data_IF_806399579046
#
_entry.id   IF_806399579046
#
_cell.length_a   1.000
_cell.length_b   1.000
_cell.length_c   1.000
_cell.angle_alpha   90.00
_cell.angle_beta   90.00
_cell.angle_gamma   90.00
#
_symmetry.space_group_name_H-M   'P 1'
#
loop_
_entity.id
_entity.type
_entity.pdbx_description
1 polymer ?
#
# COMPACT_ATOMS: atom_id res chain seq x y z
N UNK A 1 -6.32 7.06 -21.15
CA UNK A 1 -6.03 5.85 -20.37
C UNK A 1 -5.99 6.54 -18.62
N UNK A 2 -6.43 5.79 -17.75
CA UNK A 2 -6.11 6.02 -16.32
C UNK A 2 -4.66 6.70 -16.18
N UNK A 3 -4.37 7.31 -14.88
CA UNK A 3 -2.66 7.55 -14.73
C UNK A 3 -2.89 6.98 -13.94
N UNK A 4 -1.14 5.84 -14.00
CA UNK A 4 -0.81 4.99 -12.96
C UNK A 4 0.88 4.79 -12.99
N UNK A 5 0.98 5.55 -11.43
CA UNK A 5 1.91 6.02 -11.03
C UNK A 5 3.23 4.48 -10.51
N UNK A 6 4.21 4.91 -10.31
CA UNK A 6 4.81 3.78 -9.58
C UNK A 6 6.09 4.57 -8.81
N UNK A 7 5.92 4.47 -7.24
CA UNK A 7 6.93 4.98 -6.16
C UNK A 7 7.75 4.03 -5.81
N UNK A 8 9.27 4.72 -5.99
CA UNK A 8 9.92 3.19 -5.76
C UNK A 8 10.96 4.10 -4.74
N UNK A 9 11.23 3.50 -3.46
CA UNK A 9 11.64 3.44 -2.21
C UNK A 9 12.99 2.45 -2.54
N UNK A 10 14.09 2.81 -1.88
CA UNK A 10 15.09 2.20 -1.23
C UNK A 10 14.92 0.73 -0.49
N UNK A 11 14.04 0.89 0.48
CA UNK A 11 14.28 -0.07 1.51
C UNK A 11 12.46 -0.54 1.79
N UNK A 12 12.57 -1.89 2.14
CA UNK A 12 11.25 -2.51 2.45
C UNK A 12 10.61 -1.84 3.63
N UNK A 13 11.12 -1.64 4.51
CA UNK A 13 10.62 -0.22 5.65
C UNK A 13 10.17 0.87 5.32
N UNK A 14 10.71 1.31 3.97
CA UNK A 14 10.24 2.62 3.55
C UNK A 14 9.07 2.72 2.73
N UNK A 15 8.78 1.39 1.93
CA UNK A 15 7.92 0.93 1.13
C UNK A 15 6.55 0.56 2.21
N UNK A 16 6.71 0.10 2.97
CA UNK A 16 5.84 -0.28 4.09
C UNK A 16 5.07 1.11 4.80
N UNK A 17 6.03 1.84 5.00
CA UNK A 17 5.97 3.03 5.48
C UNK A 17 4.88 3.74 5.47
N UNK A 18 5.61 4.40 3.91
CA UNK A 18 4.42 4.81 2.81
C UNK A 18 3.63 4.75 1.74
N UNK A 19 3.70 3.12 2.32
CA UNK A 19 1.87 2.37 2.36
C UNK A 19 1.17 2.60 3.17
N UNK A 20 1.25 2.90 4.31
CA UNK A 20 0.36 3.04 5.60
C UNK A 20 -0.03 4.36 5.97
N UNK A 21 0.92 5.14 5.10
CA UNK A 21 0.44 6.89 5.19
C UNK A 21 0.34 7.35 4.15
N UNK A 22 0.02 6.91 3.05
CA UNK A 22 -0.86 6.77 1.94
C UNK A 22 -2.51 6.32 2.00
N UNK A 23 -2.20 5.22 2.27
CA UNK A 23 -4.00 4.12 3.03
C UNK A 23 -4.29 5.20 3.34
N UNK A 24 -3.88 6.19 4.17
CA UNK A 24 -5.06 7.93 4.93
C UNK A 24 -5.90 8.19 3.51
N UNK A 25 -5.71 8.39 2.85
CA UNK A 25 -6.03 8.91 1.67
C UNK A 25 -6.52 8.09 0.40
N UNK A 26 -7.60 8.60 -0.04
CA UNK A 26 -8.68 7.77 -1.27
C UNK A 26 -7.73 7.23 -2.07
N UNK A 27 -6.44 7.07 -2.53
CA UNK A 27 -5.60 5.99 -3.25
C UNK A 27 -5.71 4.99 -3.21
N UNK A 28 -5.76 4.26 -4.74
CA UNK A 28 -5.96 2.80 -4.97
C UNK A 28 -4.79 2.27 -5.07
N UNK A 29 -3.82 2.25 -4.09
CA UNK A 29 -2.70 1.78 -3.91
C UNK A 29 -1.96 0.41 -3.44
N UNK A 30 -1.04 -0.51 -3.54
CA UNK A 30 -0.40 -1.24 -2.87
C UNK A 30 1.30 -1.45 -3.37
N UNK A 31 1.63 -2.09 -2.06
CA UNK A 31 2.64 -2.11 -2.02
C UNK A 31 3.59 -3.72 -2.74
N UNK A 32 5.19 -3.42 -3.22
CA UNK A 32 5.36 -4.80 -3.65
C UNK A 32 6.83 -4.41 -3.06
N UNK A 33 7.75 -5.78 -2.54
CA UNK A 33 8.99 -5.81 -2.19
C UNK A 33 9.44 -7.28 -2.16
N UNK A 34 10.51 -7.61 -1.92
CA UNK A 34 11.02 -8.64 -1.94
C UNK A 34 10.62 -9.73 -0.85
N UNK A 35 10.11 -9.08 0.45
CA UNK A 35 9.74 -10.57 1.40
C UNK A 35 8.05 -11.31 0.89
N UNK A 36 7.38 -10.17 0.15
CA UNK A 36 6.43 -10.69 -0.36
C UNK A 36 6.32 -12.11 -1.45
N UNK A 37 5.25 -13.28 -0.73
CA UNK A 37 5.18 -14.37 -1.44
C UNK A 37 4.86 -13.98 -3.12
N UNK A 38 5.61 -14.87 -4.02
CA UNK A 38 5.34 -14.91 -5.48
C UNK A 38 3.84 -14.53 -5.91
N UNK A 39 2.98 -15.33 -5.57
CA UNK A 39 1.48 -15.13 -5.55
C UNK A 39 1.11 -13.97 -5.09
N UNK A 40 1.28 -13.43 -4.03
CA UNK A 40 0.99 -11.84 -3.81
C UNK A 40 1.24 -10.67 -5.17
N UNK A 41 3.07 -10.91 -5.76
CA UNK A 41 3.74 -10.20 -6.20
C UNK A 41 2.81 -10.18 -7.36
N UNK A 42 2.44 -11.74 -8.17
CA UNK A 42 1.57 -11.58 -9.07
C UNK A 42 0.20 -11.09 -9.21
N UNK A 43 -0.68 -10.89 -8.56
CA UNK A 43 -1.49 -10.38 -7.71
C UNK A 43 -1.84 -8.93 -8.27
N UNK A 44 -0.56 -8.39 -7.22
CA UNK A 44 -0.65 -7.06 -7.07
C UNK A 44 -0.43 -6.28 -8.98
N UNK A 45 0.51 -6.65 -9.32
CA UNK A 45 0.76 -6.56 -10.92
C UNK A 45 -0.42 -7.15 -11.63
N UNK A 46 -1.15 -7.84 -11.69
CA UNK A 46 -2.55 -7.89 -12.63
C UNK A 46 -3.45 -6.81 -11.90
N UNK A 47 -3.37 -6.56 -10.42
CA UNK A 47 -4.52 -5.77 -10.59
C UNK A 47 -4.02 -4.53 -11.05
N UNK A 48 -2.66 -3.65 -11.11
CA UNK A 48 -2.62 -2.70 -11.60
C UNK A 48 -2.75 -2.92 -13.29
N UNK A 49 -2.25 -3.70 -13.78
CA UNK A 49 -2.83 -4.05 -15.15
C UNK A 49 -4.32 -4.07 -15.60
N UNK A 50 -5.18 -4.63 -14.66
CA UNK A 50 -6.18 -4.28 -14.80
C UNK A 50 -7.28 -3.16 -14.29
N UNK A 51 -6.69 -1.81 -14.03
CA UNK A 51 -6.95 -0.95 -13.31
C UNK A 51 -7.88 -1.04 -12.14
N UNK A 52 -7.18 -2.17 -11.10
CA UNK A 52 -7.93 -1.76 -9.72
C UNK A 52 -7.09 -1.37 -9.18
N UNK A 53 -5.93 -1.07 -8.97
CA UNK A 53 -4.83 0.06 -8.10
C UNK A 53 -4.35 0.91 -9.34
N UNK A 54 -4.19 2.31 -9.12
CA UNK A 54 -3.75 3.55 -9.92
C UNK A 54 -2.63 3.70 -9.04
N UNK A 55 -1.67 3.30 -8.40
CA UNK A 55 -0.32 3.82 -7.62
C UNK A 55 0.33 1.85 -7.18
N UNK A 56 1.49 2.09 -7.56
CA UNK A 56 2.19 0.91 -7.11
C UNK A 56 3.64 1.30 -6.29
N UNK A 57 3.71 0.81 -5.62
CA UNK A 57 5.00 1.61 -4.09
C UNK A 57 5.63 -0.09 -4.11
N UNK A 58 7.14 0.00 -4.63
CA UNK A 58 7.72 -0.65 -5.01
C UNK A 58 9.82 -0.68 -4.37
N UNK A 59 10.29 -1.69 -4.23
CA UNK A 59 11.53 -1.29 -3.94
C UNK A 59 12.28 -1.73 -5.62
N UNK A 60 13.45 -1.31 -5.91
CA UNK A 60 14.47 -1.82 -7.23
C UNK A 60 14.26 -3.38 -7.53
N UNK A 61 14.50 -4.06 -6.06
CA UNK A 61 14.60 -5.65 -6.83
C UNK A 61 13.14 -6.67 -7.00
N UNK A 62 11.84 -5.76 -5.91
CA UNK A 62 10.80 -6.17 -6.83
C UNK A 62 10.63 -5.87 -7.59
N UNK A 63 10.31 -4.64 -8.59
CA UNK A 63 10.35 -3.62 -9.61
C UNK A 63 10.89 -4.48 -10.98
N UNK A 64 12.18 -4.86 -10.54
CA UNK A 64 12.87 -5.95 -11.81
C UNK A 64 12.12 -6.99 -12.10
N UNK A 65 12.21 -7.26 -13.63
CA UNK A 65 11.51 -8.38 -14.75
C UNK A 65 10.27 -8.53 -13.82
N UNK A 66 9.22 -7.38 -13.34
CA UNK A 66 7.63 -6.83 -13.98
C UNK A 66 7.88 -6.46 -14.54
N UNK A 67 7.13 -7.23 -15.91
CA UNK A 67 6.84 -6.24 -17.07
C UNK A 67 5.41 -5.72 -16.96
N UNK A 68 5.80 -4.24 -16.28
CA UNK A 68 5.04 -3.18 -15.66
C UNK A 68 4.73 -1.84 -16.98
N UNK A 69 3.76 -1.89 -18.11
CA UNK A 69 2.98 -1.41 -18.65
C UNK A 69 2.57 -0.50 -18.98
N UNK A 70 2.30 0.74 -19.34
CA UNK A 70 1.25 1.93 -19.47
C UNK A 70 1.64 2.77 -17.77
N UNK A 71 2.71 2.83 -17.31
CA UNK A 71 3.14 3.87 -16.00
C UNK A 71 3.19 5.33 -16.87
N UNK A 72 2.41 5.88 -16.30
CA UNK A 72 2.57 7.69 -16.70
C UNK A 72 3.52 8.16 -15.70
N UNK A 73 3.84 8.19 -14.50
CA UNK A 73 4.50 8.41 -14.08
C UNK A 73 5.49 7.91 -12.95
N UNK A 74 6.41 7.99 -12.67
CA UNK A 74 7.80 7.33 -12.12
C UNK A 74 7.78 8.46 -10.87
N UNK A 75 7.80 8.36 -9.79
CA UNK A 75 8.56 9.04 -8.48
C UNK A 75 9.41 7.42 -7.98
N UNK A 76 10.48 8.71 -7.77
CA UNK A 76 12.16 8.08 -6.79
C UNK A 76 11.34 8.92 -5.53
N UNK A 77 11.10 7.95 -4.31
CA UNK A 77 11.26 8.67 -3.14
C UNK A 77 12.12 8.79 -2.87
N UNK A 78 13.03 7.61 -2.76
CA UNK A 78 14.66 7.76 -2.65
C UNK A 78 15.20 7.85 -3.85
N UNK A 79 16.30 8.46 -4.09
CA UNK A 79 17.16 9.13 -4.97
C UNK A 79 17.93 7.46 -5.23
N UNK A 80 18.05 7.02 -6.39
CA UNK A 80 19.19 5.71 -6.43
C UNK A 80 19.86 5.87 -6.46
N UNK A 81 21.04 5.27 -5.86
CA UNK A 81 22.52 5.63 -5.42
C UNK A 81 23.27 5.22 -6.84
N UNK A 82 22.73 4.78 -8.20
CA UNK A 82 23.49 4.73 -9.22
C UNK A 82 22.31 4.97 -10.68
N UNK A 83 23.28 6.24 -11.91
CA UNK A 83 22.61 6.16 -12.67
C UNK A 83 22.06 4.93 -13.89
N UNK A 84 22.85 3.65 -13.54
CA UNK A 84 21.85 2.81 -14.21
C UNK A 84 20.89 2.62 -13.56
N UNK A 85 20.51 2.48 -12.40
CA UNK A 85 19.20 2.80 -11.16
C UNK A 85 18.34 3.58 -11.51
N UNK A 86 18.64 4.49 -12.03
CA UNK A 86 18.09 5.55 -12.44
C UNK A 86 17.35 5.34 -13.91
N UNK A 87 17.99 5.00 -14.44
CA UNK A 87 17.39 4.78 -16.17
C UNK A 87 16.73 3.79 -15.86
N UNK A 88 16.74 2.72 -15.16
CA UNK A 88 15.90 1.21 -15.11
C UNK A 88 14.73 1.92 -14.45
N UNK A 89 14.42 2.97 -13.66
CA UNK A 89 13.60 3.62 -12.65
C UNK A 89 12.52 4.32 -14.14
N UNK A 90 13.47 5.36 -13.85
CA UNK A 90 12.52 6.40 -15.38
C UNK A 90 11.76 5.81 -16.69
N UNK A 91 12.76 4.64 -17.00
CA UNK A 91 12.66 3.62 -17.93
C UNK A 91 11.12 2.96 -18.19
N UNK A 92 10.24 2.81 -16.89
CA UNK A 92 9.13 2.42 -16.73
C UNK A 92 8.10 3.25 -17.09
N UNK A 93 8.33 4.40 -17.48
CA UNK A 93 7.76 5.33 -17.98
C UNK A 93 7.77 6.02 -19.45
N UNK A 94 7.24 6.48 -20.05
CA UNK A 94 8.04 7.32 -22.01
C UNK A 94 8.11 6.19 -23.19
N UNK A 95 7.18 4.96 -22.72
CA UNK A 95 7.51 4.00 -23.42
C UNK A 95 6.56 3.99 -24.97
N UNK A 96 7.58 2.88 -25.91
CA UNK A 96 6.52 3.21 -27.09
C UNK A 96 6.02 5.10 -27.95
N UNK A 97 6.82 5.76 -27.58
CA UNK A 97 6.46 7.10 -28.32
C UNK A 97 5.61 7.33 -27.23
N UNK A 98 4.38 7.30 -26.49
CA UNK A 98 3.84 8.04 -25.14
C UNK A 98 4.67 8.94 -24.52
N UNK A 99 4.20 9.99 -24.19
CA UNK A 99 5.04 10.65 -22.63
C UNK A 99 4.69 10.11 -21.57
N UNK A 100 5.91 10.45 -20.52
CA UNK A 100 5.59 10.22 -18.88
C UNK A 100 7.18 11.14 -18.23
N UNK A 101 6.27 11.21 -17.08
CA UNK A 101 7.00 12.19 -16.09
C UNK A 101 7.77 11.60 -15.12
N UNK A 102 8.65 11.47 -15.06
CA UNK A 102 9.59 11.14 -14.08
C UNK A 102 9.74 12.53 -12.82
N UNK A 103 9.65 12.25 -11.57
CA UNK A 103 9.73 13.15 -10.18
C UNK A 103 10.93 12.07 -9.93
N UNK A 104 11.52 12.89 -8.93
CA UNK A 104 12.51 12.96 -7.71
C UNK A 104 12.44 13.69 -6.59
N UNK A 105 12.46 12.88 -5.52
CA UNK A 105 12.33 14.05 -4.36
C UNK A 105 14.63 13.69 -3.97
N UNK A 106 14.87 14.79 -3.97
CA UNK A 106 16.43 15.06 -3.87
C UNK A 106 16.36 16.40 -2.68
N UNK A 107 17.17 15.27 -1.71
CA UNK A 107 18.12 16.18 -0.15
C UNK A 107 18.80 16.81 -0.61
N UNK A 108 19.30 17.81 0.56
CA UNK A 108 20.48 18.63 0.06
C UNK A 108 21.79 18.03 0.03
N UNK A 109 21.74 16.80 0.67
CA UNK A 109 23.05 15.65 0.54
C UNK A 109 23.10 14.99 -0.66
N UNK A 110 21.63 15.27 -1.62
CA UNK A 110 21.90 14.19 -2.46
C UNK A 110 21.97 15.33 -4.03
N UNK A 111 22.04 16.15 -4.28
CA UNK A 111 22.17 17.49 -5.44
C UNK A 111 23.46 16.88 -6.03
N UNK A 112 24.56 16.28 -5.57
CA UNK A 112 25.37 16.20 -6.66
C UNK A 112 25.36 14.73 -7.61
N UNK A 113 23.77 14.08 -6.90
CA UNK A 113 23.64 12.84 -7.99
C UNK A 113 23.23 13.48 -8.99
N UNK A 114 22.09 14.07 -9.05
CA UNK A 114 21.47 14.96 -10.13
C UNK A 114 22.78 15.48 -10.74
N UNK A 115 23.37 16.46 -10.61
CA UNK A 115 24.27 16.55 -11.39
C UNK A 115 24.79 15.62 -12.72
N UNK A 116 25.52 14.51 -12.12
CA UNK A 116 25.89 13.20 -12.11
C UNK A 116 25.17 12.72 -13.27
N UNK A 117 23.63 12.21 -13.01
CA UNK A 117 23.26 11.82 -13.75
C UNK A 117 22.50 12.92 -14.85
N UNK A 118 22.40 13.93 -14.80
CA UNK A 118 22.00 14.86 -16.18
C UNK A 118 23.36 14.58 -16.96
N UNK A 119 24.60 14.50 -16.49
CA UNK A 119 25.68 14.25 -17.21
C UNK A 119 25.57 12.93 -18.20
N UNK A 120 25.01 11.53 -17.06
CA UNK A 120 24.71 10.66 -17.95
C UNK A 120 24.16 10.03 -19.02
N UNK A 121 23.07 11.04 -18.73
CA UNK A 121 21.50 10.68 -19.24
C UNK A 121 21.07 11.61 -20.65
N UNK A 122 22.13 13.19 -20.56
CA UNK A 122 22.20 13.75 -21.26
C UNK A 122 20.52 14.37 -21.50
N UNK A 123 20.01 14.51 -20.65
CA UNK A 123 18.77 15.01 -20.33
C UNK A 123 18.90 16.25 -19.01
N UNK A 124 17.57 17.25 -19.62
CA UNK A 124 18.02 18.47 -18.36
C UNK A 124 17.04 17.77 -17.08
N UNK A 125 17.53 17.95 -15.69
CA UNK A 125 16.37 17.55 -14.77
C UNK A 125 16.04 18.92 -13.70
N UNK A 126 14.73 19.23 -14.58
CA UNK A 126 14.23 20.59 -13.99
C UNK A 126 14.19 20.41 -12.40
N UNK A 127 14.93 21.41 -11.54
CA UNK A 127 14.15 21.46 -9.96
C UNK A 127 13.05 22.48 -10.33
N UNK A 128 12.36 21.74 -9.52
CA UNK A 128 11.29 22.50 -9.08
C UNK A 128 10.77 22.42 -7.24
N UNK A 129 10.09 23.81 -6.77
CA UNK A 129 9.99 23.62 -5.41
C UNK A 129 8.54 22.57 -5.20
N UNK A 130 8.51 22.44 -3.97
CA UNK A 130 7.41 21.61 -3.18
C UNK A 130 6.30 22.35 -3.02
N UNK A 131 5.18 22.52 -3.72
CA UNK A 131 4.00 23.47 -3.76
C UNK A 131 3.92 23.87 -2.10
N UNK A 132 3.66 24.87 -1.77
CA UNK A 132 3.41 24.71 -0.05
C UNK A 132 1.39 24.70 -0.30
N UNK A 133 0.86 24.95 -1.13
CA UNK A 133 -0.24 24.72 -1.07
C UNK A 133 -0.77 24.31 -2.36
N UNK A 134 -0.81 22.71 -2.25
CA UNK A 134 -1.40 21.64 -3.51
C UNK A 134 -3.19 22.38 -3.73
N UNK A 135 -2.78 22.48 -5.24
CA UNK A 135 -4.26 22.95 -5.65
C UNK A 135 -5.45 22.02 -5.88
N UNK A 136 -4.83 20.50 -5.68
CA UNK A 136 -5.68 19.15 -5.62
C UNK A 136 -5.42 19.36 -4.11
N UNK A 137 -6.30 19.01 -3.08
CA UNK A 137 -6.50 18.32 -1.95
C UNK A 137 -6.83 16.89 -2.28
N UNK A 138 -6.50 16.46 -1.36
CA UNK A 138 -6.00 14.61 -1.50
C UNK A 138 -7.54 14.19 -0.66
N UNK A 139 -8.22 13.32 -1.15
CA UNK A 139 -9.44 12.89 -0.65
C UNK A 139 -9.01 12.30 0.87
N UNK A 140 -8.92 12.74 1.93
CA UNK A 140 -8.69 11.82 2.97
C UNK A 140 -10.37 10.94 3.10
N UNK A 141 -9.68 9.54 3.00
CA UNK A 141 -10.55 8.60 3.23
C UNK A 141 -11.44 8.76 4.98
N UNK A 142 -12.55 8.74 5.21
CA UNK A 142 -13.78 8.58 6.55
C UNK A 142 -12.89 7.90 7.35
N UNK A 143 -11.50 8.83 8.08
CA UNK A 143 -11.37 7.78 9.01
C UNK A 143 -12.08 7.40 10.21
N UNK A 144 -12.53 6.03 10.42
CA UNK A 144 -13.33 5.92 11.80
C UNK A 144 -12.11 6.88 12.51
N UNK A 145 -12.10 7.37 13.79
CA UNK A 145 -11.37 7.75 15.07
C UNK A 145 -11.94 6.49 15.83
N UNK A 146 -10.40 5.70 15.65
CA UNK A 146 -10.22 4.37 16.23
C UNK A 146 -10.28 5.03 18.26
N UNK A 147 -9.65 6.24 18.71
CA UNK A 147 -9.55 6.67 19.69
C UNK A 147 -10.75 7.13 20.51
N UNK A 148 -11.52 7.13 19.74
CA UNK A 148 -13.10 7.33 20.17
C UNK A 148 -13.80 6.54 20.93
N UNK A 149 -13.86 5.41 20.03
CA UNK A 149 -14.40 4.57 19.65
C UNK A 149 -13.96 2.79 20.97
N UNK A 150 -12.71 2.95 21.23
CA UNK A 150 -11.72 2.31 21.70
C UNK A 150 -11.86 2.25 23.47
N UNK A 151 -11.82 0.97 23.85
CA UNK A 151 -11.97 0.92 25.52
C UNK A 151 -10.51 1.47 25.77
N UNK A 152 -10.53 1.84 27.07
CA UNK A 152 -9.59 2.13 27.84
C UNK A 152 -8.25 1.77 27.32
N UNK A 153 -8.23 0.09 26.99
CA UNK A 153 -6.87 -0.82 26.61
C UNK A 153 -6.61 -0.13 25.19
N UNK A 154 -7.06 0.02 24.26
CA UNK A 154 -7.12 0.99 22.58
C UNK A 154 -7.69 -0.16 22.17
N UNK A 155 -9.20 -1.40 22.52
CA UNK A 155 -9.91 -2.03 21.41
C UNK A 155 -10.66 -1.83 21.03
N UNK A 156 -11.34 -1.87 19.51
CA UNK A 156 -12.02 -1.29 19.40
C UNK A 156 -12.92 -2.92 18.71
N UNK A 157 -14.06 -2.50 18.74
CA UNK A 157 -15.13 -3.94 18.67
C UNK A 157 -15.66 -3.85 17.07
N UNK A 158 -15.04 -4.81 16.53
CA UNK A 158 -15.68 -5.28 14.99
C UNK A 158 -16.25 -6.55 14.60
N UNK A 159 -17.45 -6.38 14.25
CA UNK A 159 -18.44 -7.28 13.60
C UNK A 159 -18.04 -7.56 11.62
N UNK A 160 -17.31 -9.18 11.99
CA UNK A 160 -16.83 -9.73 10.70
C UNK A 160 -17.94 -10.81 10.67
N UNK A 161 -18.56 -10.74 9.31
CA UNK A 161 -19.40 -11.91 8.45
C UNK A 161 -18.81 -13.54 8.56
N UNK A 162 -17.96 -13.71 9.42
CA UNK A 162 -17.42 -14.90 9.71
C UNK A 162 -18.03 -15.60 10.76
N UNK A 163 -18.14 -16.53 10.98
CA UNK A 163 -18.55 -17.65 12.20
C UNK A 163 -18.70 -18.88 12.09
N UNK A 164 -19.36 -19.73 13.37
CA UNK A 164 -19.10 -21.17 13.15
C UNK A 164 -19.65 -22.17 12.05
N UNK A 165 -20.49 -21.29 11.65
CA UNK A 165 -21.12 -22.30 10.22
C UNK A 165 -19.97 -21.59 9.02
N UNK A 166 -19.30 -20.71 9.26
CA UNK A 166 -17.98 -20.80 8.02
C UNK A 166 -17.04 -22.04 8.25
N UNK A 167 -16.94 -22.89 9.41
CA UNK A 167 -16.04 -23.40 9.72
C UNK A 167 -15.00 -22.96 10.85
N UNK A 168 -15.28 -22.09 11.44
CA UNK A 168 -14.07 -21.65 12.46
C UNK A 168 -14.22 -21.50 13.75
N UNK A 169 -13.45 -21.76 14.43
CA UNK A 169 -13.75 -21.35 15.78
C UNK A 169 -12.82 -20.24 16.29
N UNK A 170 -12.70 -19.99 17.85
CA UNK A 170 -12.40 -18.29 18.13
C UNK A 170 -10.30 -18.78 17.57
N UNK A 171 -10.11 -19.39 17.52
CA UNK A 171 -8.34 -20.06 17.04
C UNK A 171 -8.17 -19.90 15.99
N UNK A 172 -9.26 -20.28 15.56
CA UNK A 172 -8.55 -20.38 13.76
C UNK A 172 -9.35 -19.39 12.95
N UNK A 173 -10.34 -18.36 13.54
CA UNK A 173 -10.37 -17.36 13.66
C UNK A 173 -9.61 -15.82 13.41
N UNK A 174 -9.12 -16.58 14.60
CA UNK A 174 -8.06 -15.36 14.69
C UNK A 174 -6.67 -15.81 14.02
N UNK A 175 -6.19 -16.37 13.67
CA UNK A 175 -5.25 -17.31 13.09
C UNK A 175 -5.61 -16.51 11.87
N UNK A 176 -6.99 -16.84 10.89
CA UNK A 176 -7.22 -16.26 9.99
C UNK A 176 -6.92 -14.92 10.22
N UNK A 177 -7.21 -13.85 10.56
CA UNK A 177 -6.89 -12.29 10.43
C UNK A 177 -5.47 -12.38 10.89
N UNK A 178 -5.09 -12.97 11.62
CA UNK A 178 -3.39 -12.52 11.92
C UNK A 178 -2.65 -12.78 10.62
N UNK A 179 -2.83 -14.19 9.86
CA UNK A 179 -2.03 -14.34 7.96
C UNK A 179 -2.79 -12.96 7.01
N UNK A 180 -3.98 -12.85 7.76
CA UNK A 180 -4.53 -11.76 5.88
C UNK A 180 -4.71 -10.82 5.93
N UNK A 181 -4.90 -10.61 7.43
CA UNK A 181 -4.74 -8.78 7.91
C UNK A 181 -3.54 -8.09 8.37
N UNK A 182 -2.15 -8.94 8.41
CA UNK A 182 -1.10 -8.51 9.22
C UNK A 182 -1.04 -7.97 10.28
N UNK A 183 -1.89 -8.42 11.02
CA UNK A 183 -2.72 -8.06 12.69
C UNK A 183 -1.66 -9.12 13.64
N UNK A 184 -0.90 -8.02 14.83
CA UNK A 184 -0.42 -9.17 15.35
C UNK A 184 -0.93 -9.95 16.17
N UNK A 185 -0.91 -10.99 17.08
CA UNK A 185 -1.72 -12.14 18.22
C UNK A 185 -1.85 -10.89 18.92
N UNK A 186 -1.01 -10.15 19.27
CA UNK A 186 -0.92 -9.54 20.71
C UNK A 186 -2.01 -8.61 20.52
N UNK A 187 -2.05 -7.79 19.15
CA UNK A 187 -3.66 -7.37 18.76
C UNK A 187 -4.86 -7.65 18.88
N UNK A 188 -5.06 -9.02 18.88
CA UNK A 188 -6.27 -9.43 18.73
C UNK A 188 -6.56 -9.74 20.41
N UNK A 189 -7.84 -9.00 20.90
CA UNK A 189 -8.28 -9.00 21.88
C UNK A 189 -9.74 -10.37 22.35
N UNK A 190 -10.76 -9.94 22.57
CA UNK A 190 -11.82 -10.88 23.15
C UNK A 190 -12.33 -11.19 21.54
N UNK A 191 -12.52 -12.70 21.27
CA UNK A 191 -13.29 -12.65 20.09
C UNK A 191 -15.00 -13.98 20.51
N UNK A 192 -16.25 -13.13 20.08
CA UNK A 192 -17.04 -13.97 20.55
C UNK A 192 -18.10 -13.69 19.10
N UNK A 193 -18.64 -15.65 19.10
CA UNK A 193 -18.76 -15.91 17.92
C UNK A 193 -19.96 -16.26 17.67
N UNK A 194 -20.67 -16.30 16.69
CA UNK A 194 -22.25 -16.67 16.16
C UNK A 194 -22.31 -17.71 15.30
N UNK A 195 -23.06 -17.83 14.89
CA UNK A 195 -23.28 -18.85 13.48
C UNK A 195 -22.92 -18.26 12.43
N UNK A 196 -23.20 -17.18 11.87
CA UNK A 196 -22.89 -16.75 11.06
C UNK A 196 -22.02 -14.95 10.57
N UNK A 197 -21.04 -14.94 12.02
CA UNK A 197 -20.75 -13.86 12.33
C UNK A 197 -20.06 -14.05 13.51
N UNK A 198 -19.23 -13.19 13.90
CA UNK A 198 -18.08 -12.98 14.78
C UNK A 198 -17.68 -11.12 15.33
N UNK A 199 -18.03 -11.20 16.57
CA UNK A 199 -17.29 -10.17 16.92
C UNK A 199 -15.74 -10.06 17.74
N UNK A 200 -14.96 -9.32 17.12
CA UNK A 200 -13.71 -9.54 17.33
C UNK A 200 -13.16 -8.07 17.82
N UNK A 201 -12.19 -8.27 18.90
CA UNK A 201 -11.87 -6.74 19.32
C UNK A 201 -10.55 -6.82 18.71
N UNK A 202 -9.76 -5.53 18.37
CA UNK A 202 -8.34 -5.14 17.83
C UNK A 202 -8.02 -4.37 18.22
N UNK A 203 -6.98 -4.23 18.65
CA UNK A 203 -6.47 -2.95 19.24
C UNK A 203 -5.93 -1.86 17.81
N UNK A 204 -6.60 -0.63 18.35
CA UNK A 204 -6.88 0.87 17.32
C UNK A 204 -5.86 1.05 16.73
N UNK A 205 -4.71 0.54 16.82
CA UNK A 205 -2.83 0.61 15.98
C UNK A 205 -3.24 -0.10 14.58
N UNK A 206 -4.17 -1.41 14.73
CA UNK A 206 -4.49 -2.55 13.86
C UNK A 206 -5.71 -2.40 12.64
N UNK A 207 -6.54 -1.59 13.56
CA UNK A 207 -8.33 -1.19 13.43
C UNK A 207 -8.09 -1.20 11.60
N UNK A 208 -7.57 -0.30 11.05
CA UNK A 208 -7.85 -0.03 10.06
C UNK A 208 -7.43 -0.84 8.79
N UNK A 209 -5.88 -1.37 9.44
CA UNK A 209 -5.51 -2.35 8.10
C UNK A 209 -6.07 -3.55 8.31
N UNK A 210 -7.25 -4.21 9.69
CA UNK A 210 -7.47 -5.44 9.54
C UNK A 210 -8.73 -5.02 8.53
N UNK A 211 -9.55 -4.02 8.60
CA UNK A 211 -10.19 -3.71 8.34
C UNK A 211 -10.27 -3.90 6.66
N UNK A 212 -9.40 -2.79 6.21
CA UNK A 212 -8.60 -2.81 4.97
C UNK A 212 -8.37 -4.02 3.71
N UNK A 213 -7.38 -4.87 4.89
CA UNK A 213 -7.12 -6.20 4.30
C UNK A 213 -7.91 -7.68 4.33
N UNK A 214 -8.83 -7.38 5.51
CA UNK A 214 -9.72 -8.56 5.93
C UNK A 214 -11.56 -8.10 4.45
N UNK A 215 -11.52 -6.98 3.86
CA UNK A 215 -12.25 -6.94 2.82
C UNK A 215 -12.16 -6.89 1.57
N UNK A 216 -10.79 -7.30 1.12
CA UNK A 216 -9.66 -7.61 -0.11
C UNK A 216 -10.01 -9.32 0.28
N UNK A 217 -10.22 -9.65 1.05
CA UNK A 217 -10.02 -11.26 1.47
C UNK A 217 -11.79 -12.14 0.76
N UNK A 218 -11.91 -13.10 0.35
CA UNK A 218 -12.42 -14.18 0.65
C UNK A 218 -12.69 -15.79 0.98
N UNK A 219 -13.82 -15.83 1.76
CA UNK A 219 -13.75 -17.47 2.01
C UNK A 219 -14.32 -18.37 1.28
N UNK A 220 -14.33 -19.11 0.60
CA UNK A 220 -15.03 -20.09 0.30
C UNK A 220 -16.30 -19.26 -1.03
N UNK A 221 -15.58 -18.76 -1.14
CA UNK A 221 -16.13 -17.63 -2.58
C UNK A 221 -17.41 -16.70 -2.07
N UNK A 222 -17.52 -16.49 -0.04
CA UNK A 222 -17.86 -15.51 0.28
C UNK A 222 -17.10 -14.20 0.70
N UNK A 223 -17.22 -13.01 0.02
CA UNK A 223 -16.98 -11.67 0.76
C UNK A 223 -16.33 -11.49 1.81
N UNK A 224 -15.58 -11.09 2.33
CA UNK A 224 -15.38 -10.96 4.28
C UNK A 224 -15.79 -8.94 3.70
N UNK A 225 -16.98 -9.20 5.12
CA UNK A 225 -17.09 -7.73 5.52
C UNK A 225 -16.43 -7.61 6.71
N UNK A 226 -16.62 -6.23 7.27
CA UNK A 226 -15.68 -6.06 8.53
C UNK A 226 -16.48 -4.50 8.70
N UNK A 227 -17.10 -4.53 9.90
CA UNK A 227 -18.44 -3.11 10.02
C UNK A 227 -17.41 -3.04 11.71
N UNK A 228 -17.01 -1.59 11.71
CA UNK A 228 -16.82 -1.27 13.69
C UNK A 228 -18.31 -1.22 14.08
N UNK A 229 -18.19 -1.68 15.44
CA UNK A 229 -19.30 -1.36 16.13
C UNK A 229 -19.19 -0.12 17.15
N UNK A 230 -19.84 0.78 17.29
CA UNK A 230 -19.88 2.37 17.62
C UNK A 230 -20.99 1.79 18.90
N UNK A 231 -20.63 2.10 19.96
CA UNK A 231 -21.38 2.10 21.46
C UNK A 231 -22.11 3.34 21.53
#
# INVERSE_FOLDING_TARGET
MKPKAIIFCQTIKMVDLLEERLEKFDYKLEAIHGSLPQSKRERVINDLRNDKIDILIATDVAARGLDIEDITCVINYDMPESVDTYIHRIGRTGRAGKEGTAISFVTSGEEHLVTEFQRRVDMVIEKMAVPEDPEVKPRIKKVVDYDQISDPFGLAKFKVNLGKGDGYNKVSLADFIIRNARVRDIAIGRIDMSDDSSIVEVHRDFANRMTMDLTKCKHKGKHITVKVIEE
#
